data_IF_046537715000
#
_entry.id   IF_046537715000
#
_cell.length_a   1.000
_cell.length_b   1.000
_cell.length_c   1.000
_cell.angle_alpha   90.00
_cell.angle_beta   90.00
_cell.angle_gamma   90.00
#
_symmetry.space_group_name_H-M   'P 1'
#
loop_
_entity.id
_entity.type
_entity.pdbx_description
1 polymer ?
#
# COMPACT_ATOMS: atom_id res chain seq x y z
N UNK A 1 -1.18 31.31 -6.49
CA UNK A 1 -1.44 30.49 -4.99
C UNK A 1 -2.82 29.30 -4.81
N UNK A 2 -2.80 28.76 -3.84
CA UNK A 2 -4.08 28.16 -3.79
C UNK A 2 -4.83 28.92 -3.07
N UNK A 3 -5.75 28.91 -3.02
CA UNK A 3 -7.13 29.60 -2.13
C UNK A 3 -7.85 28.70 -1.21
N UNK A 4 -8.31 28.04 -1.53
CA UNK A 4 -9.48 26.81 -1.28
C UNK A 4 -9.06 25.88 0.20
N UNK A 5 -7.73 26.73 0.81
CA UNK A 5 -7.84 25.98 2.26
C UNK A 5 -8.69 25.91 2.63
N UNK A 6 -9.19 24.62 4.03
CA UNK A 6 -9.53 24.50 5.00
C UNK A 6 -9.65 25.54 6.17
N UNK A 7 -10.71 26.25 6.84
CA UNK A 7 -10.62 27.23 8.15
C UNK A 7 -9.65 26.93 9.38
N UNK A 8 -9.30 27.53 9.93
CA UNK A 8 -7.92 27.50 10.66
C UNK A 8 -8.40 25.92 11.79
N UNK A 9 -9.61 25.88 12.21
CA UNK A 9 -9.40 24.74 13.21
C UNK A 9 -10.01 23.39 12.42
N UNK A 10 -10.80 23.11 11.52
CA UNK A 10 -10.50 22.31 10.20
C UNK A 10 -8.93 21.86 9.81
N UNK A 11 -8.44 22.76 9.27
CA UNK A 11 -7.08 22.52 8.83
C UNK A 11 -6.48 21.84 9.99
N UNK A 12 -6.27 22.65 11.28
CA UNK A 12 -5.30 21.79 12.30
C UNK A 12 -5.95 20.35 12.62
N UNK A 13 -7.23 20.11 12.80
CA UNK A 13 -8.11 18.83 12.75
C UNK A 13 -7.65 18.02 11.42
N UNK A 14 -7.72 18.10 10.54
CA UNK A 14 -7.05 17.41 9.69
C UNK A 14 -5.68 17.18 9.58
N UNK A 15 -5.12 18.24 9.92
CA UNK A 15 -2.56 18.34 9.96
C UNK A 15 -2.48 17.22 10.96
N UNK A 16 -3.30 17.08 12.59
CA UNK A 16 -3.25 16.15 13.15
C UNK A 16 -3.78 14.73 13.36
N UNK A 17 -4.48 14.49 12.47
CA UNK A 17 -5.43 13.50 11.46
C UNK A 17 -4.13 12.35 10.33
N UNK A 18 -3.57 13.24 9.21
CA UNK A 18 -2.74 13.03 8.92
C UNK A 18 -1.16 12.26 9.55
N UNK A 19 -0.79 13.28 10.60
CA UNK A 19 0.55 12.92 11.90
C UNK A 19 0.12 11.90 12.39
N UNK A 20 -0.79 11.97 13.33
CA UNK A 20 -0.90 10.98 14.25
C UNK A 20 -1.19 9.65 13.29
N UNK A 21 -1.54 10.10 11.88
CA UNK A 21 -2.28 8.18 11.78
C UNK A 21 -1.52 7.55 10.33
N UNK A 22 -1.46 8.73 9.69
CA UNK A 22 -0.58 8.51 7.86
C UNK A 22 1.02 8.76 8.10
N UNK A 23 1.62 9.14 8.71
CA UNK A 23 2.62 9.90 8.54
C UNK A 23 3.80 8.72 9.17
N UNK A 24 2.86 8.25 10.22
CA UNK A 24 3.82 7.29 11.52
C UNK A 24 4.25 5.96 10.65
N UNK A 25 3.60 5.50 9.43
CA UNK A 25 3.85 4.41 8.73
C UNK A 25 4.40 5.14 7.32
N UNK A 26 4.34 6.52 6.76
CA UNK A 26 4.73 6.94 5.98
C UNK A 26 5.28 7.76 6.24
N UNK A 27 6.14 8.01 6.34
CA UNK A 27 7.29 9.53 6.99
C UNK A 27 8.06 10.51 5.97
N UNK A 28 6.70 10.62 4.75
CA UNK A 28 6.97 11.35 3.88
C UNK A 28 7.70 13.26 4.74
N UNK A 29 7.35 13.62 5.19
CA UNK A 29 7.21 15.00 5.85
C UNK A 29 8.07 14.77 6.97
N UNK A 30 8.58 16.52 7.28
CA UNK A 30 9.12 16.37 9.02
C UNK A 30 7.84 17.28 9.31
N UNK A 31 7.30 16.56 10.38
CA UNK A 31 6.60 17.10 11.30
C UNK A 31 6.70 18.38 11.75
N UNK A 32 7.86 19.14 12.67
CA UNK A 32 8.09 20.14 12.98
C UNK A 32 8.39 21.27 11.71
N UNK A 33 8.84 21.08 11.01
CA UNK A 33 9.29 22.10 10.25
C UNK A 33 7.82 22.36 9.06
N UNK A 34 7.29 21.35 8.89
CA UNK A 34 6.25 21.54 7.96
C UNK A 34 4.92 22.49 8.62
N UNK A 35 5.13 22.01 10.00
CA UNK A 35 3.81 22.88 11.03
C UNK A 35 3.99 24.09 11.34
N UNK A 36 5.41 24.72 11.42
CA UNK A 36 6.03 25.78 11.55
C UNK A 36 5.69 26.50 10.29
N UNK A 37 6.37 26.02 8.71
CA UNK A 37 5.52 26.76 7.88
C UNK A 37 4.59 26.85 7.32
N UNK A 38 3.26 25.94 8.08
CA UNK A 38 1.85 26.64 8.09
C UNK A 38 1.34 27.49 8.47
N UNK A 39 2.02 27.43 9.91
CA UNK A 39 1.99 28.60 10.79
C UNK A 39 2.53 30.05 10.45
N UNK A 40 3.38 30.08 9.42
CA UNK A 40 4.18 31.15 9.04
C UNK A 40 3.40 31.69 7.46
N UNK A 41 2.00 31.12 7.28
CA UNK A 41 1.70 31.35 6.44
C UNK A 41 2.06 31.10 4.80
N UNK A 42 3.67 30.01 4.89
CA UNK A 42 4.43 29.68 4.03
C UNK A 42 3.17 28.96 2.54
N UNK A 43 2.13 28.12 2.58
CA UNK A 43 1.09 27.80 1.88
C UNK A 43 0.25 28.49 1.17
N UNK A 44 0.45 29.98 1.93
CA UNK A 44 -0.83 30.84 1.03
C UNK A 44 0.13 31.80 0.09
N UNK A 45 1.81 31.69 -0.02
CA UNK A 45 2.63 32.29 -1.17
C UNK A 45 2.93 31.67 -2.08
N UNK A 46 3.72 30.16 -1.55
CA UNK A 46 4.40 29.36 -2.20
C UNK A 46 3.42 28.08 -2.50
N UNK A 47 3.11 28.05 -3.90
CA UNK A 47 2.21 27.30 -4.84
C UNK A 47 3.06 26.09 -4.88
N UNK A 48 4.38 25.33 -4.59
CA UNK A 48 4.93 24.11 -4.22
C UNK A 48 4.28 23.54 -2.74
N UNK A 49 4.11 24.08 -1.63
CA UNK A 49 3.81 24.26 -0.80
C UNK A 49 2.44 24.02 -0.25
N UNK A 50 1.93 24.68 -1.11
CA UNK A 50 0.61 25.31 -1.14
C UNK A 50 -0.83 23.62 -1.12
N UNK A 51 0.38 23.24 -2.57
CA UNK A 51 0.00 21.73 -3.03
C UNK A 51 0.62 20.57 -1.83
N UNK A 52 1.40 20.50 -1.35
CA UNK A 52 1.64 20.14 0.14
C UNK A 52 0.14 19.58 1.04
N UNK A 53 0.40 21.04 1.05
CA UNK A 53 -0.79 21.51 2.67
C UNK A 53 -2.61 20.88 1.95
N UNK A 54 -2.31 21.32 0.75
CA UNK A 54 -3.87 20.54 0.57
C UNK A 54 -4.32 18.85 0.13
N UNK A 55 -2.94 18.14 -0.10
CA UNK A 55 -2.81 16.90 -0.02
C UNK A 55 -2.70 16.20 1.04
N UNK A 56 -2.67 16.46 1.93
CA UNK A 56 -2.36 16.35 3.63
C UNK A 56 -3.97 16.63 3.82
N UNK A 57 -4.37 17.70 3.93
CA UNK A 57 -6.19 17.85 3.91
C UNK A 57 -6.58 17.13 3.42
N UNK A 58 -6.30 16.78 2.35
CA UNK A 58 -7.33 15.47 1.74
C UNK A 58 -7.10 14.00 2.32
N UNK A 59 -6.07 13.99 2.50
CA UNK A 59 -5.28 12.70 3.32
C UNK A 59 -6.27 12.63 4.53
N UNK A 60 -5.71 13.64 5.89
CA UNK A 60 -6.65 13.43 6.79
C UNK A 60 -7.79 13.51 6.47
N UNK A 61 -8.62 14.27 5.65
CA UNK A 61 -10.00 14.05 5.24
C UNK A 61 -10.65 12.62 5.66
N UNK A 62 -10.21 11.71 4.80
CA UNK A 62 -10.50 10.34 5.36
C UNK A 62 -10.71 9.76 6.66
N UNK A 63 -9.93 10.01 7.36
CA UNK A 63 -10.11 9.89 8.57
C UNK A 63 -11.29 10.88 9.56
N UNK A 64 -11.38 11.74 9.68
CA UNK A 64 -12.01 13.04 10.33
C UNK A 64 -13.24 13.02 10.65
N UNK A 65 -14.02 12.00 9.68
CA UNK A 65 -15.20 12.32 9.30
C UNK A 65 -16.29 13.20 9.51
N UNK A 66 -15.73 14.53 9.12
CA UNK A 66 -15.94 15.46 9.48
C UNK A 66 -16.60 16.09 7.64
N UNK A 67 -18.29 16.22 8.19
CA UNK A 67 -19.11 17.00 6.46
C UNK A 67 -18.53 17.72 5.78
N UNK A 68 -17.43 18.93 6.31
CA UNK A 68 -17.50 19.85 5.42
C UNK A 68 -16.17 19.37 4.69
N UNK A 69 -15.60 18.11 5.00
CA UNK A 69 -14.34 17.47 4.17
C UNK A 69 -14.94 16.91 2.88
N UNK A 70 -16.43 16.48 2.60
CA UNK A 70 -17.19 15.87 1.36
C UNK A 70 -17.39 17.33 0.65
N UNK A 71 -17.38 17.05 -0.95
CA UNK A 71 -17.51 17.53 -1.90
C UNK A 71 -19.36 17.94 -1.60
N UNK A 72 -20.10 18.67 -2.55
CA UNK A 72 -21.24 19.17 -2.44
C UNK A 72 -22.09 17.96 -3.20
N UNK A 73 -22.92 17.47 -2.82
CA UNK A 73 -23.66 16.32 -2.75
C UNK A 73 -23.22 14.69 -2.75
N UNK A 74 -22.19 14.90 -2.33
CA UNK A 74 -21.65 13.09 -1.99
C UNK A 74 -21.71 12.63 -1.02
N UNK A 75 -22.62 11.55 -0.90
CA UNK A 75 -22.98 11.01 -0.04
C UNK A 75 -22.34 9.54 0.81
N UNK A 76 -20.65 9.68 -0.37
CA UNK A 76 -20.13 8.73 0.34
C UNK A 76 -18.44 9.23 0.88
N UNK A 77 -18.14 9.00 1.63
CA UNK A 77 -17.19 9.24 2.79
C UNK A 77 -15.70 8.91 1.79
N UNK A 78 -15.95 8.09 0.93
CA UNK A 78 -14.79 7.77 -0.15
C UNK A 78 -14.25 8.99 -0.99
N UNK A 79 -14.92 10.40 -1.12
CA UNK A 79 -14.92 11.12 -1.91
C UNK A 79 -14.53 12.41 -0.68
N UNK A 80 -14.20 12.05 0.82
CA UNK A 80 -13.76 13.28 1.72
C UNK A 80 -12.15 13.84 0.88
N UNK A 81 -12.44 15.03 0.83
CA UNK A 81 -10.86 15.62 0.30
C UNK A 81 -10.79 15.55 -1.15
N UNK A 82 -12.02 15.55 -1.86
CA UNK A 82 -11.69 15.39 -3.15
C UNK A 82 -11.21 16.71 -3.83
N UNK A 83 -12.35 17.63 -3.21
CA UNK A 83 -12.24 19.02 -3.96
C UNK A 83 -10.57 19.34 -3.76
N UNK A 84 -9.85 19.34 -2.85
CA UNK A 84 -8.35 19.84 -2.01
C UNK A 84 -7.39 19.03 -3.48
N UNK A 85 -8.12 17.17 -3.22
CA UNK A 85 -6.94 16.95 -4.23
C UNK A 85 -7.55 17.16 -5.92
N UNK A 86 -8.70 17.41 -6.26
CA UNK A 86 -9.34 18.04 -7.46
C UNK A 86 -8.50 19.26 -8.22
N UNK A 87 -8.53 20.28 -7.21
CA UNK A 87 -7.59 21.11 -7.49
C UNK A 87 -6.50 21.22 -7.89
N UNK A 88 -5.79 20.65 -6.67
CA UNK A 88 -3.93 20.60 -6.95
C UNK A 88 -3.44 19.71 -8.32
N UNK A 89 -4.40 18.48 -9.03
CA UNK A 89 -4.62 18.27 -9.81
C UNK A 89 -4.66 18.90 -11.11
N UNK A 90 -5.65 19.62 -10.97
CA UNK A 90 -6.45 20.35 -12.24
C UNK A 90 -5.27 21.62 -12.45
N UNK A 91 -4.29 22.27 -11.36
CA UNK A 91 -3.47 22.94 -11.53
C UNK A 91 -1.93 22.32 -11.80
N UNK A 92 -1.76 21.40 -11.20
CA UNK A 92 -0.34 20.85 -11.76
C UNK A 92 -0.50 20.23 -12.73
N UNK A 93 0.54 20.79 -14.06
CA UNK A 93 0.36 19.73 -15.26
C UNK A 93 1.50 18.66 -15.01
N UNK A 94 1.58 18.07 -15.81
CA UNK A 94 2.34 16.68 -16.35
C UNK A 94 3.55 17.43 -16.76
N UNK A 95 3.83 18.40 -17.35
CA UNK A 95 4.95 18.93 -17.48
C UNK A 95 5.69 20.23 -17.38
N UNK A 96 6.54 20.31 -16.24
CA UNK A 96 6.61 21.59 -15.65
C UNK A 96 8.01 21.55 -17.03
N UNK A 97 8.03 22.90 -16.75
CA UNK A 97 9.34 23.62 -17.76
C UNK A 97 10.26 24.15 -16.77
N UNK A 98 10.10 23.85 -15.15
CA UNK A 98 10.84 24.27 -14.34
C UNK A 98 11.65 23.08 -13.95
N UNK A 99 12.81 22.85 -13.32
CA UNK A 99 13.66 21.39 -12.49
C UNK A 99 12.98 21.29 -11.53
N UNK A 100 12.77 19.86 -11.06
CA UNK A 100 11.73 19.48 -10.05
C UNK A 100 12.31 20.19 -8.69
N UNK A 101 11.08 20.22 -8.00
CA UNK A 101 12.10 20.43 -6.45
C UNK A 101 11.49 19.21 -5.52
N UNK A 102 11.36 19.50 -4.45
CA UNK A 102 11.08 18.66 -3.28
C UNK A 102 9.68 18.81 -3.03
N UNK A 103 9.05 19.49 -3.26
CA UNK A 103 7.40 19.94 -3.12
C UNK A 103 6.95 18.87 -4.41
N UNK A 104 7.64 18.58 -5.85
CA UNK A 104 6.81 17.95 -6.61
C UNK A 104 7.31 16.36 -6.19
N UNK A 105 7.96 15.81 -5.33
CA UNK A 105 8.17 14.48 -5.05
C UNK A 105 7.32 14.27 -4.16
N UNK A 106 6.94 15.56 -3.29
CA UNK A 106 6.22 15.48 -1.90
C UNK A 106 4.48 15.43 -2.72
N UNK A 107 3.94 16.02 -3.67
CA UNK A 107 3.28 16.15 -4.29
C UNK A 107 2.99 14.74 -4.71
N UNK A 108 3.72 14.01 -5.67
CA UNK A 108 3.35 12.75 -6.41
C UNK A 108 3.65 11.79 -5.38
N UNK A 109 4.18 11.98 -4.15
CA UNK A 109 3.60 10.73 -3.33
C UNK A 109 2.55 10.93 -2.74
N UNK A 110 1.89 12.30 -2.19
CA UNK A 110 0.52 12.31 -1.26
C UNK A 110 -0.12 12.30 -2.42
N UNK A 111 -0.62 12.53 -3.59
CA UNK A 111 -1.84 12.30 -4.92
C UNK A 111 -1.77 11.02 -5.01
N UNK A 112 -0.54 10.11 -4.95
CA UNK A 112 -0.84 8.58 -5.34
C UNK A 112 -1.00 7.99 -4.16
N UNK A 113 -0.60 8.34 -2.90
CA UNK A 113 -1.60 7.89 -1.55
C UNK A 113 -2.47 8.35 -1.55
N UNK A 114 -3.44 9.46 -1.91
CA UNK A 114 -5.06 9.48 -2.21
C UNK A 114 -6.14 9.00 -2.92
N UNK A 115 -5.08 8.95 -4.53
CA UNK A 115 -5.73 8.09 -5.66
C UNK A 115 -5.61 6.64 -5.61
N UNK A 116 -4.47 5.72 -4.17
CA UNK A 116 -4.89 4.62 -3.78
C UNK A 116 -6.22 4.53 -3.03
N UNK A 117 -6.86 5.46 -1.91
CA UNK A 117 -7.97 5.19 -1.60
C UNK A 117 -8.98 5.14 -2.12
N UNK A 118 -8.91 5.74 -3.26
CA UNK A 118 -10.54 5.92 -4.52
C UNK A 118 -10.54 4.51 -5.29
N UNK A 119 -9.32 3.50 -5.11
CA UNK A 119 -9.47 2.53 -5.94
C UNK A 119 -8.93 2.48 -7.51
N UNK A 120 -7.93 3.68 -7.72
CA UNK A 120 -7.59 4.28 -8.61
C UNK A 120 -6.32 3.63 -9.15
N UNK A 121 -5.75 2.46 -9.41
CA UNK A 121 -4.67 1.71 -9.53
C UNK A 121 -3.85 1.97 -10.85
N UNK A 122 -4.34 2.39 -11.88
CA UNK A 122 -4.00 2.73 -12.88
C UNK A 122 -3.18 3.77 -12.89
N UNK A 123 -3.95 5.14 -12.17
CA UNK A 123 -3.53 6.69 -11.56
C UNK A 123 -2.37 6.57 -10.57
N UNK A 124 -2.64 5.58 -9.78
CA UNK A 124 -1.72 5.91 -8.93
C UNK A 124 -0.30 5.20 -9.68
N UNK A 125 -0.28 4.04 -10.55
CA UNK A 125 1.11 3.80 -11.26
C UNK A 125 1.45 4.89 -11.98
N UNK A 126 0.56 5.33 -12.76
CA UNK A 126 1.27 6.79 -13.56
C UNK A 126 1.91 7.67 -12.32
N UNK A 127 0.78 7.99 -11.64
CA UNK A 127 1.40 9.24 -10.52
C UNK A 127 2.74 9.17 -10.08
N UNK A 128 3.29 8.04 -9.40
CA UNK A 128 4.19 6.99 -8.61
C UNK A 128 5.55 7.01 -10.17
N UNK A 129 5.02 6.90 -11.21
CA UNK A 129 6.02 6.17 -12.30
C UNK A 129 6.63 7.72 -12.76
N UNK A 130 5.60 8.74 -12.82
CA UNK A 130 6.35 10.17 -12.85
C UNK A 130 6.65 10.54 -11.80
N UNK A 131 6.92 10.72 -10.63
CA UNK A 131 7.15 11.11 -9.49
C UNK A 131 8.74 10.40 -9.36
N UNK A 132 9.03 9.18 -9.86
CA UNK A 132 10.45 8.66 -9.72
C UNK A 132 10.81 9.07 -10.91
N UNK A 133 10.57 9.54 -11.90
CA UNK A 133 10.87 10.27 -13.09
C UNK A 133 11.76 11.68 -12.68
N UNK A 134 10.90 12.30 -11.96
CA UNK A 134 11.36 13.41 -10.87
C UNK A 134 12.60 13.19 -10.08
N UNK A 135 12.49 12.74 -8.90
CA UNK A 135 13.17 12.01 -7.99
C UNK A 135 14.87 11.50 -8.67
N UNK A 136 14.46 10.86 -10.04
CA UNK A 136 16.29 10.36 -11.16
C UNK A 136 16.80 11.84 -11.45
N UNK A 137 15.39 13.06 -12.03
CA UNK A 137 16.39 14.16 -12.19
C UNK A 137 17.02 15.11 -11.27
N UNK A 138 16.46 14.91 -10.18
CA UNK A 138 17.12 15.83 -9.13
C UNK A 138 17.92 14.94 -8.35
N UNK A 139 18.36 13.83 -8.53
CA UNK A 139 19.54 12.91 -8.42
C UNK A 139 19.49 11.97 -6.81
N UNK A 140 17.95 12.05 -6.48
CA UNK A 140 17.77 11.55 -5.30
C UNK A 140 17.77 10.32 -4.88
N UNK A 141 17.96 9.09 -6.14
CA UNK A 141 18.66 7.59 -6.54
C UNK A 141 19.82 7.33 -5.75
N UNK A 142 20.38 8.41 -5.97
CA UNK A 142 22.27 8.59 -5.81
C UNK A 142 22.57 9.17 -4.62
N UNK A 143 23.27 8.13 -3.75
CA UNK A 143 24.33 8.22 -2.92
C UNK A 143 24.66 9.59 -3.14
N UNK A 144 25.89 9.54 -4.15
CA UNK A 144 26.99 10.78 -4.03
C UNK A 144 26.20 12.01 -3.86
N UNK A 145 24.63 12.47 -4.43
CA UNK A 145 23.89 13.60 -4.39
C UNK A 145 24.05 14.14 -2.69
N UNK A 146 24.20 13.36 -1.60
CA UNK A 146 23.84 13.48 -0.27
C UNK A 146 25.13 14.02 0.03
N UNK A 147 25.12 14.43 1.07
CA UNK A 147 26.71 14.94 1.59
C UNK A 147 26.49 14.68 3.28
N UNK A 148 27.72 14.58 3.75
CA UNK A 148 28.04 13.61 4.36
C UNK A 148 27.37 13.77 6.19
N UNK A 149 27.08 15.06 6.51
CA UNK A 149 26.38 15.50 7.09
C UNK A 149 24.76 15.88 6.82
N UNK A 150 24.09 15.10 7.34
CA UNK A 150 22.57 15.23 6.85
C UNK A 150 22.12 16.68 6.98
N UNK A 151 21.23 16.98 6.20
CA UNK A 151 20.18 18.39 6.23
C UNK A 151 18.93 18.09 6.01
N UNK A 152 18.04 18.95 6.45
CA UNK A 152 16.78 18.44 7.04
C UNK A 152 16.02 17.99 5.72
N UNK A 153 16.71 19.03 4.36
CA UNK A 153 16.01 18.63 3.08
C UNK A 153 16.61 17.23 2.14
N UNK A 154 17.88 17.26 2.60
CA UNK A 154 18.06 16.09 2.13
C UNK A 154 17.76 15.09 2.57
N UNK A 155 17.53 14.70 3.97
CA UNK A 155 16.83 13.96 4.40
C UNK A 155 15.12 13.92 4.13
N UNK A 156 14.70 15.05 3.58
CA UNK A 156 13.16 14.74 3.43
C UNK A 156 13.33 14.43 1.67
N UNK A 157 14.12 14.70 0.96
CA UNK A 157 14.13 14.28 -0.58
C UNK A 157 15.04 12.63 -0.29
N UNK A 158 15.38 12.31 0.26
CA UNK A 158 15.36 10.64 0.70
C UNK A 158 14.19 9.73 0.96
N UNK A 159 13.41 10.17 2.09
CA UNK A 159 12.19 10.02 2.40
C UNK A 159 11.38 9.91 1.16
N UNK A 160 11.04 11.28 0.80
CA UNK A 160 10.12 11.05 -1.01
C UNK A 160 10.60 9.81 -2.22
N UNK A 161 11.39 9.94 -1.86
CA UNK A 161 12.30 8.61 -2.82
C UNK A 161 12.16 7.57 -2.74
N UNK A 162 12.33 7.15 -1.23
CA UNK A 162 11.60 5.74 -0.59
C UNK A 162 10.00 6.01 -0.79
N UNK A 163 9.80 6.55 -0.09
CA UNK A 163 8.23 6.53 -0.10
C UNK A 163 8.06 6.43 -1.76
N UNK A 164 8.25 6.88 -3.15
CA UNK A 164 7.63 6.56 -3.86
C UNK A 164 8.04 5.02 -4.25
N UNK A 165 9.54 4.50 -3.96
CA UNK A 165 9.89 3.09 -4.45
C UNK A 165 8.85 2.07 -3.61
N UNK A 166 8.08 2.68 -2.08
CA UNK A 166 7.63 1.42 -1.63
C UNK A 166 5.97 1.35 -2.09
N UNK A 167 5.76 2.49 -2.95
CA UNK A 167 4.15 2.61 -3.43
C UNK A 167 4.41 2.03 -5.10
N UNK A 168 5.83 2.26 -5.50
CA UNK A 168 5.87 1.33 -7.16
C UNK A 168 5.98 0.07 -7.32
N UNK A 169 6.80 -0.36 -6.56
CA UNK A 169 6.85 -1.93 -5.97
C UNK A 169 5.80 -2.45 -5.37
N UNK A 170 4.37 -1.73 -4.44
CA UNK A 170 3.33 -1.89 -4.27
C UNK A 170 2.02 -2.24 -5.58
N UNK A 171 2.34 -1.26 -6.14
CA UNK A 171 1.62 -0.92 -7.18
C UNK A 171 1.55 -2.02 -8.18
N UNK A 172 2.76 -2.36 -8.77
CA UNK A 172 3.41 -3.34 -10.02
C UNK A 172 2.97 -4.51 -9.63
N UNK A 173 3.03 -4.77 -8.40
CA UNK A 173 2.67 -6.19 -7.55
C UNK A 173 1.13 -6.91 -7.89
N UNK A 174 0.68 -5.27 -7.33
CA UNK A 174 -1.11 -5.54 -8.40
C UNK A 174 -1.70 -5.78 -8.90
N UNK A 175 -0.50 -4.55 -10.27
CA UNK A 175 -0.77 -4.89 -11.49
C UNK A 175 -0.41 -5.41 -12.34
N UNK A 176 0.81 -6.52 -11.74
CA UNK A 176 1.49 -7.27 -12.40
C UNK A 176 2.58 -6.74 -13.41
N UNK A 177 2.97 -5.72 -13.16
CA UNK A 177 3.63 -4.92 -14.01
C UNK A 177 4.95 -4.42 -13.70
N UNK A 178 6.30 -4.31 -14.55
CA UNK A 178 7.43 -3.75 -14.02
C UNK A 178 7.65 -2.75 -13.23
N UNK A 179 8.63 -2.66 -12.44
CA UNK A 179 9.11 -1.52 -11.63
C UNK A 179 9.35 -0.43 -12.09
N UNK A 180 9.20 0.69 -12.28
CA UNK A 180 9.55 2.09 -13.09
C UNK A 180 11.34 2.38 -13.12
N UNK A 181 11.90 2.00 -12.05
CA UNK A 181 13.65 2.16 -11.36
C UNK A 181 13.58 0.41 -11.02
N UNK A 182 15.09 0.20 -11.57
CA UNK A 182 15.10 -1.10 -11.12
C UNK A 182 15.94 -0.78 -9.78
N UNK A 183 16.47 -2.51 -9.06
CA UNK A 183 17.28 -1.56 -7.84
C UNK A 183 18.69 -1.74 -8.45
N UNK A 184 18.80 -2.20 -9.52
CA UNK A 184 20.42 -1.64 -10.32
C UNK A 184 20.40 -0.27 -10.44
N UNK A 185 19.48 0.45 -9.87
CA UNK A 185 19.53 2.03 -11.07
C UNK A 185 19.68 2.94 -9.98
N UNK A 186 19.14 2.39 -8.64
CA UNK A 186 19.86 3.13 -7.35
C UNK A 186 20.69 2.74 -6.40
N UNK A 187 21.20 3.74 -5.52
CA UNK A 187 22.32 3.27 -4.17
C UNK A 187 22.12 4.10 -2.99
N UNK A 188 21.13 5.05 -3.35
CA UNK A 188 20.27 5.37 -1.67
C UNK A 188 20.53 5.08 -0.78
N UNK A 189 20.92 5.67 0.11
CA UNK A 189 20.80 4.47 2.00
C UNK A 189 19.28 5.16 1.77
N UNK A 190 19.11 4.00 3.07
CA UNK A 190 17.51 3.92 3.49
C UNK A 190 17.63 5.20 4.45
N UNK A 191 16.06 5.94 4.94
CA UNK A 191 16.13 7.07 5.32
C UNK A 191 16.68 6.75 7.04
N UNK A 192 17.25 7.90 7.53
CA UNK A 192 17.98 7.78 9.01
C UNK A 192 16.40 7.38 9.74
N UNK A 193 16.96 6.45 10.84
CA UNK A 193 16.39 5.56 11.69
C UNK A 193 16.30 6.50 12.69
N UNK A 194 15.54 8.08 12.58
CA UNK A 194 15.41 8.79 13.94
C UNK A 194 14.03 9.65 13.79
N UNK A 195 13.60 9.63 15.38
CA UNK A 195 11.92 10.64 14.73
C UNK A 195 12.09 11.93 14.68
N UNK A 196 11.48 12.54 13.62
CA UNK A 196 11.20 13.77 13.65
C UNK A 196 11.78 14.92 14.25
N UNK A 197 11.42 14.75 15.97
CA UNK A 197 11.98 15.65 16.73
C UNK A 197 13.22 15.58 17.16
N UNK A 198 14.21 14.58 16.69
CA UNK A 198 15.71 14.98 17.09
C UNK A 198 16.11 14.96 15.94
N UNK A 199 15.71 15.74 14.94
CA UNK A 199 16.62 16.12 13.40
C UNK A 199 17.43 17.31 13.49
N UNK A 200 16.29 18.63 14.44
CA UNK A 200 16.95 19.71 14.52
C UNK A 200 17.56 19.93 16.12
N UNK A 201 18.65 20.06 16.66
CA UNK A 201 18.92 20.37 18.62
C UNK A 201 19.70 21.47 18.66
N UNK A 202 19.85 21.99 19.35
CA UNK A 202 20.62 22.92 19.55
C UNK A 202 22.14 22.88 19.51
N UNK A 203 22.57 21.52 19.75
CA UNK A 203 24.04 20.60 19.44
C UNK A 203 24.45 20.47 17.79
N UNK A 204 24.78 20.58 17.15
CA UNK A 204 25.00 19.84 15.43
C UNK A 204 25.23 18.38 15.89
N UNK A 205 26.16 17.75 16.85
CA UNK A 205 26.77 16.45 16.95
C UNK A 205 25.39 15.59 17.25
N UNK A 206 24.18 16.33 18.12
CA UNK A 206 22.97 15.06 18.25
C UNK A 206 22.02 15.15 17.25
N UNK A 207 22.03 16.20 16.21
CA UNK A 207 21.05 16.31 15.30
C UNK A 207 21.21 14.77 14.04
N UNK A 208 20.08 14.48 13.99
CA UNK A 208 19.72 13.07 13.35
C UNK A 208 19.72 11.76 14.13
N UNK A 209 19.93 11.96 15.34
CA UNK A 209 20.42 10.65 16.38
C UNK A 209 19.33 10.25 17.33
N UNK A 210 18.63 9.40 17.18
CA UNK A 210 17.62 8.75 17.53
C UNK A 210 18.62 8.41 19.26
N UNK A 211 18.03 8.72 20.42
CA UNK A 211 18.52 8.63 21.81
C UNK A 211 18.40 7.12 21.92
N UNK A 212 19.53 6.86 22.66
CA UNK A 212 19.51 5.75 23.28
C UNK A 212 18.43 4.69 24.03
N UNK A 213 18.36 3.28 23.32
CA UNK A 213 16.80 3.04 24.16
C UNK A 213 15.43 3.54 23.75
N UNK A 214 15.68 4.31 23.00
CA UNK A 214 14.07 4.86 22.67
C UNK A 214 14.10 4.38 20.97
N UNK A 215 13.21 3.23 20.55
CA UNK A 215 13.13 2.52 19.65
C UNK A 215 12.29 4.27 18.18
N UNK A 216 12.89 4.10 17.42
CA UNK A 216 12.44 4.99 16.43
C UNK A 216 10.87 4.71 15.55
N UNK A 217 10.33 5.43 15.51
CA UNK A 217 9.18 5.37 14.64
C UNK A 217 9.11 4.81 13.28
N UNK A 218 10.46 5.01 12.72
CA UNK A 218 10.72 5.43 10.95
C UNK A 218 11.31 3.60 11.22
N UNK A 219 11.89 3.22 12.04
CA UNK A 219 12.23 1.40 12.06
C UNK A 219 11.46 0.85 10.86
N UNK A 220 10.28 1.04 11.12
CA UNK A 220 8.67 0.12 10.54
C UNK A 220 9.36 0.59 9.00
N UNK A 221 9.37 1.91 8.90
CA UNK A 221 8.90 1.92 7.45
C UNK A 221 10.78 1.50 6.40
N UNK A 222 11.78 1.57 7.41
CA UNK A 222 13.03 0.69 6.71
C UNK A 222 12.80 -0.62 6.52
N UNK A 223 12.54 -0.94 7.56
CA UNK A 223 11.95 -2.72 7.88
C UNK A 223 11.08 -3.11 6.35
N UNK A 224 9.55 -1.95 6.33
CA UNK A 224 9.00 -2.78 5.54
C UNK A 224 9.75 -2.42 4.07
N UNK A 225 10.35 -1.49 3.38
CA UNK A 225 11.37 -1.28 2.51
C UNK A 225 12.68 -2.77 2.49
N UNK A 226 12.88 -3.44 3.79
CA UNK A 226 13.90 -4.30 2.95
C UNK A 226 12.72 -5.58 2.73
N UNK A 227 11.77 -5.82 3.76
CA UNK A 227 10.94 -6.69 2.65
C UNK A 227 10.09 -5.86 1.10
N UNK A 228 9.94 -5.13 0.96
CA UNK A 228 9.73 -4.63 -0.60
C UNK A 228 11.11 -5.02 -1.84
N UNK A 229 12.42 -5.01 -0.39
CA UNK A 229 13.20 -5.70 -1.77
C UNK A 229 13.07 -7.38 -1.88
N UNK A 230 12.63 -8.36 -1.22
CA UNK A 230 12.82 -9.36 -1.07
C UNK A 230 11.20 -9.70 -2.41
N UNK A 231 10.18 -8.80 -2.35
CA UNK A 231 8.94 -8.80 -3.42
C UNK A 231 9.71 -8.32 -4.60
N UNK A 232 10.67 -7.38 -4.60
CA UNK A 232 11.26 -7.02 -5.93
C UNK A 232 12.15 -8.29 -6.57
N UNK A 233 12.48 -9.00 -6.00
CA UNK A 233 13.41 -10.08 -6.14
C UNK A 233 12.60 -11.65 -7.35
N UNK A 234 11.38 -11.64 -5.94
CA UNK A 234 10.00 -12.68 -6.16
C UNK A 234 9.26 -12.11 -7.72
N UNK A 235 9.30 -10.85 -7.89
CA UNK A 235 8.39 -10.43 -8.87
C UNK A 235 9.82 -10.65 -10.15
N UNK A 236 11.06 -10.02 -9.89
CA UNK A 236 11.94 -10.86 -11.17
C UNK A 236 11.98 -11.91 -11.09
N UNK A 237 12.07 -12.85 -10.66
CA UNK A 237 12.40 -14.29 -10.73
C UNK A 237 11.26 -15.68 -11.25
N UNK A 238 9.89 -14.94 -10.36
CA UNK A 238 8.94 -15.84 -10.21
C UNK A 238 7.83 -15.34 -11.42
N UNK A 239 7.48 -13.78 -11.75
CA UNK A 239 6.77 -13.10 -12.48
C UNK A 239 7.51 -12.73 -13.47
N UNK A 240 8.75 -12.02 -14.03
CA UNK A 240 9.01 -11.68 -15.20
C UNK A 240 8.71 -12.49 -15.99
N UNK A 241 8.36 -11.56 -17.56
CA UNK A 241 8.39 -11.73 -18.77
C UNK A 241 9.32 -13.34 -19.68
N UNK A 242 10.69 -13.12 -19.26
CA UNK A 242 11.47 -13.48 -19.86
C UNK A 242 12.34 -14.69 -18.60
N UNK A 243 12.59 -14.13 -17.41
CA UNK A 243 13.08 -14.74 -16.14
C UNK A 243 12.24 -15.10 -15.38
N UNK A 244 11.16 -15.57 -15.81
CA UNK A 244 10.16 -16.12 -15.04
C UNK A 244 10.49 -17.52 -14.50
N UNK A 245 10.53 -18.42 -13.57
CA UNK A 245 10.44 -19.54 -12.96
C UNK A 245 9.93 -20.49 -14.74
N UNK A 246 11.02 -21.41 -14.87
CA UNK A 246 10.08 -22.22 -16.14
C UNK A 246 9.48 -23.57 -14.96
N UNK A 247 8.21 -23.33 -15.05
CA UNK A 247 7.69 -24.73 -14.32
C UNK A 247 7.70 -25.86 -15.28
N UNK A 248 8.52 -25.84 -16.06
CA UNK A 248 9.17 -27.22 -16.78
C UNK A 248 10.39 -27.66 -16.32
N UNK A 249 10.96 -27.15 -15.44
CA UNK A 249 12.06 -27.30 -14.58
C UNK A 249 12.01 -27.19 -12.77
N UNK A 250 11.49 -28.21 -12.11
CA UNK A 250 10.99 -28.64 -11.10
C UNK A 250 12.19 -27.88 -10.02
N UNK A 251 13.33 -28.18 -10.50
CA UNK A 251 14.74 -27.92 -9.29
C UNK A 251 14.81 -26.76 -9.16
N UNK A 252 14.61 -25.88 -10.40
CA UNK A 252 14.94 -24.47 -10.56
C UNK A 252 13.90 -23.70 -9.89
N UNK A 253 12.55 -24.26 -10.23
CA UNK A 253 11.29 -23.90 -9.19
C UNK A 253 11.53 -24.01 -7.95
N UNK A 254 12.18 -25.07 -7.28
CA UNK A 254 12.42 -25.27 -5.81
C UNK A 254 13.36 -24.58 -5.60
N UNK A 255 14.59 -24.53 -6.15
CA UNK A 255 15.67 -23.63 -5.66
C UNK A 255 15.23 -22.38 -5.50
N UNK A 256 14.69 -21.17 -6.49
CA UNK A 256 14.30 -19.97 -6.37
C UNK A 256 12.91 -19.75 -4.97
N UNK A 257 12.29 -20.93 -4.68
CA UNK A 257 11.17 -21.03 -3.68
C UNK A 257 11.97 -20.84 -2.72
N UNK A 258 12.96 -21.90 -2.44
CA UNK A 258 13.60 -22.16 -1.11
C UNK A 258 14.40 -20.70 -0.94
N UNK A 259 14.94 -20.07 -1.50
CA UNK A 259 16.01 -19.04 -1.64
C UNK A 259 15.10 -17.54 -1.07
N UNK A 260 13.37 -17.61 -1.65
CA UNK A 260 12.75 -16.57 -1.55
C UNK A 260 12.05 -17.07 -0.03
N UNK A 261 11.90 -18.10 0.49
CA UNK A 261 11.94 -18.37 2.19
C UNK A 261 12.65 -18.35 2.76
N UNK A 262 14.27 -18.70 2.28
CA UNK A 262 14.88 -18.52 3.31
C UNK A 262 14.91 -16.49 3.70
N UNK A 263 14.88 -15.99 2.36
CA UNK A 263 15.57 -14.28 2.89
C UNK A 263 13.86 -13.76 3.88
N UNK A 264 12.71 -14.36 3.59
CA UNK A 264 11.85 -14.11 3.80
C UNK A 264 11.95 -14.00 5.47
N UNK A 265 12.07 -15.75 5.75
CA UNK A 265 12.23 -16.26 7.53
C UNK A 265 13.26 -15.25 8.01
N UNK A 266 14.90 -14.97 7.20
CA UNK A 266 15.54 -14.24 7.90
C UNK A 266 15.89 -13.07 7.71
N UNK A 267 14.74 -12.48 7.03
CA UNK A 267 13.47 -10.95 7.56
C UNK A 267 13.01 -10.66 8.78
N UNK A 268 12.22 -11.89 9.17
CA UNK A 268 11.16 -12.26 10.00
C UNK A 268 12.39 -12.39 11.18
N UNK A 269 12.66 -12.99 11.32
CA UNK A 269 13.91 -13.54 12.21
C UNK A 269 15.04 -12.13 12.85
N UNK A 270 15.09 -11.48 11.76
CA UNK A 270 16.00 -10.13 12.20
C UNK A 270 15.24 -9.31 12.50
N UNK A 271 14.09 -8.77 12.73
CA UNK A 271 12.78 -7.88 13.08
C UNK A 271 13.13 -7.83 14.44
N UNK A 272 13.75 -6.24 14.95
CA UNK A 272 13.78 -6.13 16.27
C UNK A 272 12.69 -5.96 17.18
N UNK A 273 12.66 -6.06 19.02
CA UNK A 273 11.78 -6.84 19.40
C UNK A 273 10.50 -5.73 19.69
N UNK A 274 10.70 -4.71 19.58
CA UNK A 274 9.21 -3.82 18.96
C UNK A 274 9.06 -3.88 17.99
N UNK A 275 9.16 -4.10 16.83
CA UNK A 275 8.63 -4.45 15.70
C UNK A 275 8.26 -6.08 15.37
N UNK A 276 8.36 -6.93 16.51
CA UNK A 276 7.83 -8.30 17.00
C UNK A 276 6.38 -8.28 16.40
N UNK A 277 5.23 -8.63 16.17
CA UNK A 277 3.88 -9.40 16.31
C UNK A 277 3.80 -9.88 17.29
N UNK A 278 3.18 -9.43 18.43
CA UNK A 278 2.96 -9.84 19.48
C UNK A 278 0.96 -9.46 19.66
N UNK A 279 0.28 -10.65 19.38
CA UNK A 279 -1.71 -10.43 19.75
C UNK A 279 -1.82 -9.96 20.86
N UNK A 280 -0.97 -10.33 21.99
CA UNK A 280 -1.08 -9.92 23.08
C UNK A 280 -0.48 -8.02 23.42
N UNK A 281 0.08 -7.52 22.97
CA UNK A 281 0.46 -6.30 23.63
C UNK A 281 -0.68 -5.22 22.80
N UNK A 282 -0.54 -4.52 23.72
CA UNK A 282 -1.72 -3.40 23.65
C UNK A 282 -0.54 -1.59 23.77
N UNK A 283 0.57 -1.34 23.65
CA UNK A 283 1.20 -0.25 23.46
C UNK A 283 1.24 -0.17 21.81
N UNK A 284 0.32 1.03 21.64
CA UNK A 284 0.92 1.92 20.32
C UNK A 284 1.57 3.05 20.17
N UNK A 285 2.22 3.30 18.97
CA UNK A 285 2.06 2.70 18.18
C UNK A 285 2.66 1.50 17.33
N UNK A 286 3.88 1.07 18.15
CA UNK A 286 4.55 -0.20 18.03
C UNK A 286 3.94 -1.39 17.67
N UNK A 287 2.42 -1.58 18.62
CA UNK A 287 1.87 -2.70 18.46
C UNK A 287 1.30 -2.95 16.55
N UNK A 288 0.53 -1.61 16.64
CA UNK A 288 0.15 -1.49 15.04
C UNK A 288 1.20 -1.43 13.84
N UNK A 289 2.25 -0.95 14.19
CA UNK A 289 3.32 -1.07 12.81
C UNK A 289 4.05 -2.72 13.01
N UNK A 290 3.85 -3.06 14.32
CA UNK A 290 4.41 -5.01 14.52
C UNK A 290 3.03 -5.41 13.87
N UNK A 291 2.07 -5.40 13.95
CA UNK A 291 0.76 -6.51 13.25
C UNK A 291 1.19 -5.91 11.55
N UNK A 292 0.97 -4.92 11.14
CA UNK A 292 1.16 -4.18 9.69
C UNK A 292 2.25 -4.67 8.81
N UNK A 293 3.41 -4.89 9.40
CA UNK A 293 5.08 -5.81 9.12
C UNK A 293 4.41 -7.08 9.08
N UNK A 294 4.20 -7.89 10.05
CA UNK A 294 3.29 -9.27 10.21
C UNK A 294 2.51 -9.58 8.51
N UNK A 295 1.31 -8.70 8.53
CA UNK A 295 0.01 -8.57 7.49
C UNK A 295 1.40 -8.42 6.40
N UNK A 296 1.94 -8.02 6.31
CA UNK A 296 3.24 -7.43 4.68
C UNK A 296 3.99 -9.02 4.58
N UNK A 297 4.49 -9.56 5.70
CA UNK A 297 4.96 -10.70 5.70
C UNK A 297 4.68 -11.96 5.36
N UNK A 298 2.97 -11.66 5.51
CA UNK A 298 2.05 -12.96 5.09
C UNK A 298 1.52 -13.15 3.63
N UNK A 299 1.14 -11.58 3.35
CA UNK A 299 1.00 -11.32 2.28
C UNK A 299 2.14 -12.10 0.48
N UNK A 300 3.18 -11.93 1.54
CA UNK A 300 4.90 -11.80 0.20
C UNK A 300 4.58 -13.13 0.31
N UNK A 301 4.22 -13.95 1.54
CA UNK A 301 4.58 -15.70 1.46
C UNK A 301 3.65 -16.19 0.74
N UNK A 302 2.24 -15.44 0.30
CA UNK A 302 0.93 -15.64 -0.68
C UNK A 302 1.75 -15.80 -2.13
N UNK A 303 2.50 -14.27 -2.03
CA UNK A 303 3.06 -14.26 -3.24
C UNK A 303 4.11 -14.66 -4.09
N UNK A 304 4.89 -15.17 -3.49
CA UNK A 304 6.04 -16.14 -3.31
C UNK A 304 4.90 -17.87 -3.58
N UNK A 305 4.46 -18.25 -3.03
CA UNK A 305 3.92 -19.54 -3.87
C UNK A 305 2.66 -19.78 -3.95
N UNK A 306 1.70 -18.41 -4.78
CA UNK A 306 0.67 -18.53 -5.23
C UNK A 306 0.60 -19.48 -6.58
N UNK A 307 1.55 -18.80 -7.33
CA UNK A 307 1.92 -19.64 -8.77
C UNK A 307 2.16 -21.01 -8.79
N UNK A 308 2.20 -21.58 -7.54
CA UNK A 308 2.88 -23.10 -7.56
C UNK A 308 1.43 -23.81 -6.86
N UNK A 309 0.19 -23.23 -6.86
CA UNK A 309 -1.10 -23.84 -6.54
C UNK A 309 -1.39 -24.19 -7.66
N UNK A 310 -1.74 -23.91 -8.69
CA UNK A 310 -2.53 -23.73 -9.91
C UNK A 310 -1.91 -24.55 -11.13
N UNK A 311 -0.64 -24.78 -11.21
CA UNK A 311 0.30 -25.49 -12.31
C UNK A 311 -0.05 -27.14 -12.32
N UNK A 312 -0.17 -27.35 -13.81
CA UNK A 312 -0.38 -29.14 -14.09
C UNK A 312 0.32 -29.96 -13.12
N UNK A 313 1.50 -29.28 -12.89
CA UNK A 313 2.67 -30.01 -11.67
C UNK A 313 2.47 -29.80 -10.32
N UNK A 314 1.63 -29.00 -9.90
CA UNK A 314 1.85 -28.68 -8.40
C UNK A 314 2.55 -29.88 -7.68
N UNK A 315 1.71 -31.17 -7.75
CA UNK A 315 2.10 -32.58 -6.83
C UNK A 315 3.37 -33.11 -7.24
N UNK A 316 4.12 -32.42 -8.20
CA UNK A 316 5.75 -32.68 -8.46
C UNK A 316 6.21 -32.23 -7.58
N UNK A 317 5.80 -30.78 -7.36
CA UNK A 317 6.86 -29.99 -6.24
C UNK A 317 6.75 -30.08 -4.87
N UNK A 318 8.04 -30.70 -4.00
CA UNK A 318 7.97 -31.03 -2.86
C UNK A 318 7.69 -29.94 -1.69
N UNK A 319 6.94 -28.84 -2.24
CA UNK A 319 6.46 -27.74 -1.21
C UNK A 319 5.33 -27.76 -1.06
N UNK A 320 4.61 -27.54 -0.14
CA UNK A 320 3.52 -27.65 0.17
C UNK A 320 2.28 -26.31 -0.44
N UNK A 321 2.61 -25.70 -1.11
CA UNK A 321 2.33 -24.16 -1.52
C UNK A 321 0.81 -24.31 -1.07
N UNK A 322 0.18 -24.82 -1.60
CA UNK A 322 -1.71 -24.30 -0.78
C UNK A 322 -1.54 -24.42 0.48
N UNK A 323 -0.96 -25.30 1.60
CA UNK A 323 -0.88 -25.14 2.89
C UNK A 323 -0.65 -24.16 3.03
N UNK A 324 0.28 -23.74 2.71
CA UNK A 324 1.51 -22.61 3.05
C UNK A 324 0.40 -21.26 2.49
N UNK A 325 0.30 -20.63 1.74
CA UNK A 325 -0.63 -19.88 1.20
C UNK A 325 -2.30 -19.85 2.53
N UNK A 326 -2.30 -21.25 2.47
CA UNK A 326 -3.78 -21.46 3.34
C UNK A 326 -3.52 -20.52 4.77
N UNK A 327 -2.37 -20.99 5.06
CA UNK A 327 -1.88 -21.05 6.87
C UNK A 327 -1.91 -19.11 6.83
N UNK A 328 -0.24 -18.77 5.58
CA UNK A 328 -0.35 -17.12 5.90
C UNK A 328 -1.91 -16.79 5.74
N UNK A 329 -2.75 -16.52 4.36
CA UNK A 329 -3.98 -16.32 4.53
C UNK A 329 -4.74 -15.89 6.05
N UNK A 330 -4.90 -17.01 6.81
CA UNK A 330 -5.44 -17.24 8.09
C UNK A 330 -4.70 -15.83 8.87
N UNK A 331 -3.04 -16.27 8.93
CA UNK A 331 -2.57 -14.99 10.12
C UNK A 331 -2.73 -13.79 9.49
N UNK A 332 -2.69 -13.54 8.03
CA UNK A 332 -3.07 -11.99 8.05
C UNK A 332 -4.24 -11.48 8.44
N UNK A 333 -5.66 -12.87 8.32
CA UNK A 333 -6.89 -12.17 8.44
C UNK A 333 -6.69 -12.12 9.38
N UNK A 334 -6.55 -12.72 10.43
CA UNK A 334 -6.06 -12.48 12.41
C UNK A 334 -5.43 -11.02 12.39
N UNK A 335 -4.35 -11.19 12.10
CA UNK A 335 -3.46 -10.07 12.48
C UNK A 335 -4.08 -8.50 11.95
N UNK A 336 -5.07 -8.63 10.84
CA UNK A 336 -5.07 -7.39 10.54
C UNK A 336 -6.85 -6.81 11.14
N UNK A 337 -7.09 -8.35 11.38
CA UNK A 337 -8.58 -7.75 12.80
C UNK A 337 -7.98 -7.13 13.92
N UNK A 338 -7.03 -7.52 14.45
CA UNK A 338 -6.06 -7.01 15.35
C UNK A 338 -5.62 -5.72 15.57
N UNK A 339 -4.87 -5.55 14.06
CA UNK A 339 -4.65 -3.83 13.42
C UNK A 339 -5.56 -3.13 13.65
N UNK A 340 -6.63 -3.48 13.12
CA UNK A 340 -8.13 -3.01 13.24
C UNK A 340 -8.37 -2.37 14.44
N UNK A 341 -8.50 -3.22 15.17
CA UNK A 341 -8.79 -2.87 16.74
C UNK A 341 -7.58 -1.83 16.91
N UNK A 342 -6.82 -1.89 16.75
CA UNK A 342 -5.21 -0.95 17.85
C UNK A 342 -5.31 0.51 16.64
N UNK A 343 -5.59 0.17 15.07
CA UNK A 343 -5.19 1.74 14.48
C UNK A 343 -6.89 2.20 13.67
N UNK A 344 -7.92 1.78 14.07
CA UNK A 344 -8.74 1.76 13.62
C UNK A 344 -8.90 1.70 12.14
N UNK A 345 -9.89 1.12 11.39
CA UNK A 345 -10.35 1.26 9.85
C UNK A 345 -9.73 1.88 9.45
N UNK A 346 -8.83 2.75 9.07
CA UNK A 346 -8.39 3.81 8.07
C UNK A 346 -7.05 3.39 7.61
N UNK A 347 -6.31 2.70 8.61
CA UNK A 347 -4.99 2.84 7.69
C UNK A 347 -4.54 1.42 7.24
N UNK A 348 -5.44 0.43 7.12
CA UNK A 348 -5.31 -0.24 6.25
C UNK A 348 -5.49 0.13 4.69
N UNK A 349 -6.64 0.67 4.31
CA UNK A 349 -7.33 0.99 3.17
C UNK A 349 -5.60 1.68 2.25
N UNK A 350 -4.41 2.73 2.83
CA UNK A 350 -3.76 3.01 2.04
C UNK A 350 -2.45 2.38 1.63
N UNK A 351 -1.73 1.19 2.77
CA UNK A 351 -0.43 0.83 1.72
C UNK A 351 -0.92 -0.95 1.94
N UNK A 352 -1.29 -1.49 2.48
CA UNK A 352 -1.62 -2.75 2.67
C UNK A 352 -3.08 -3.34 2.13
N UNK A 353 -4.31 -2.73 1.85
CA UNK A 353 -5.29 -3.44 1.53
C UNK A 353 -4.68 -3.35 -0.58
N UNK A 354 -4.08 -1.95 -0.85
CA UNK A 354 -3.39 -2.38 -2.52
C UNK A 354 -2.51 -3.58 -2.12
N UNK A 355 -1.76 -3.67 -1.12
CA UNK A 355 -1.41 -4.89 -1.18
C UNK A 355 -1.94 -6.28 -1.05
N UNK A 356 -2.94 -6.01 -0.36
CA UNK A 356 -4.20 -6.89 -0.07
C UNK A 356 -5.35 -7.67 -1.60
N UNK A 357 -5.45 -6.67 -2.40
CA UNK A 357 -6.10 -6.52 -3.58
C UNK A 357 -5.76 -7.82 -4.45
N UNK A 358 -5.82 -9.11 -4.21
CA UNK A 358 -5.11 -9.88 -5.34
C UNK A 358 -5.96 -9.81 -6.73
N UNK A 359 -5.16 -9.60 -7.41
CA UNK A 359 -5.71 -9.61 -9.24
C UNK A 359 -7.05 -10.30 -8.71
N UNK A 360 -8.01 -9.63 -9.26
CA UNK A 360 -9.34 -10.17 -9.23
C UNK A 360 -9.37 -11.36 -10.15
N UNK A 361 -9.16 -13.03 -9.86
CA UNK A 361 -9.59 -13.89 -10.00
C UNK A 361 -10.82 -13.55 -10.83
N UNK A 362 -10.80 -12.93 -12.30
CA UNK A 362 -11.48 -13.07 -12.81
C UNK A 362 -12.50 -14.54 -12.60
N UNK A 363 -13.25 -15.13 -12.03
CA UNK A 363 -13.62 -16.35 -11.79
C UNK A 363 -14.29 -16.48 -13.29
N UNK A 364 -13.56 -17.04 -14.87
CA UNK A 364 -14.03 -17.69 -15.86
C UNK A 364 -15.59 -18.88 -15.49
N UNK A 365 -16.56 -18.37 -15.19
CA UNK A 365 -17.47 -19.37 -15.02
C UNK A 365 -18.43 -19.03 -16.91
N UNK A 366 -18.48 -18.09 -17.22
CA UNK A 366 -19.07 -17.83 -19.04
C UNK A 366 -18.26 -17.81 -20.12
N UNK A 367 -16.94 -18.92 -19.99
CA UNK A 367 -16.37 -19.28 -21.33
C UNK A 367 -16.11 -21.01 -21.29
N UNK A 368 -17.22 -21.21 -22.62
CA UNK A 368 -17.71 -22.97 -22.74
C UNK A 368 -16.28 -22.77 -23.69
N UNK A 369 -15.79 -24.14 -24.13
CA UNK A 369 -14.77 -24.58 -24.13
C UNK A 369 -14.32 -24.02 -25.85
N UNK A 370 -13.26 -23.20 -26.04
CA UNK A 370 -12.59 -22.97 -26.78
C UNK A 370 -10.60 -22.78 -26.96
N UNK A 371 -10.61 -23.87 -27.70
CA UNK A 371 -9.10 -24.02 -27.84
C UNK A 371 -7.79 -23.35 -27.79
N UNK A 372 -6.84 -23.23 -26.66
CA UNK A 372 -5.35 -22.86 -27.47
C UNK A 372 -5.23 -21.62 -27.63
N UNK A 373 -5.21 -20.67 -26.33
CA UNK A 373 -4.40 -19.37 -26.20
C UNK A 373 -4.37 -19.29 -24.63
N UNK A 374 -2.36 -18.77 -24.79
CA UNK A 374 -2.27 -18.92 -23.09
C UNK A 374 -2.56 -17.87 -22.03
N UNK A 375 -2.94 -18.17 -21.30
CA UNK A 375 -3.69 -18.02 -19.87
C UNK A 375 -2.93 -16.23 -19.59
N UNK A 376 -1.62 -15.57 -19.96
CA UNK A 376 -1.33 -14.70 -19.82
C UNK A 376 -1.84 -13.18 -20.54
N UNK A 377 -2.44 -13.66 -21.95
CA UNK A 377 -3.01 -12.38 -22.23
C UNK A 377 -4.99 -11.71 -22.42
N UNK A 378 -5.53 -12.62 -21.40
CA UNK A 378 -6.82 -12.75 -20.77
C UNK A 378 -7.28 -11.61 -19.78
N UNK A 379 -6.23 -11.52 -18.51
CA UNK A 379 -6.07 -10.11 -18.05
C UNK A 379 -6.20 -8.97 -18.26
N UNK A 380 -6.02 -8.43 -19.46
CA UNK A 380 -5.99 -7.46 -20.15
C UNK A 380 -6.85 -6.61 -20.91
N UNK A 381 -7.89 -6.78 -20.87
CA UNK A 381 -8.61 -6.83 -21.93
C UNK A 381 -9.94 -6.25 -21.73
N UNK A 382 -10.38 -5.86 -20.31
CA UNK A 382 -11.99 -5.76 -19.59
C UNK A 382 -11.78 -4.27 -18.50
N UNK A 383 -10.99 -3.45 -18.90
CA UNK A 383 -10.77 -2.14 -18.30
C UNK A 383 -10.55 -1.22 -19.22
N UNK A 384 -10.75 -1.65 -20.89
CA UNK A 384 -10.26 -0.40 -21.86
C UNK A 384 -11.88 -0.17 -22.68
N UNK A 385 -12.84 -0.61 -22.56
CA UNK A 385 -13.93 -0.18 -22.89
C UNK A 385 -14.50 0.85 -22.33
N UNK A 386 -14.08 2.21 -22.41
CA UNK A 386 -14.98 3.55 -22.25
C UNK A 386 -16.00 3.75 -22.40
N UNK A 387 -17.01 3.22 -21.96
CA UNK A 387 -18.62 3.66 -22.12
C UNK A 387 -18.62 4.13 -20.71
N UNK A 388 -19.90 5.37 -21.09
CA UNK A 388 -19.89 6.16 -19.96
C UNK A 388 -21.13 5.32 -19.05
N UNK A 389 -21.47 5.67 -17.74
CA UNK A 389 -22.02 4.98 -17.01
C UNK A 389 -23.14 5.42 -17.17
N UNK A 390 -24.60 4.15 -16.97
CA UNK A 390 -26.05 4.85 -16.92
C UNK A 390 -26.16 5.46 -15.82
N UNK A 391 -26.84 6.26 -15.96
CA UNK A 391 -27.33 7.03 -14.30
C UNK A 391 -28.00 6.00 -13.93
N UNK A 392 -27.64 5.03 -12.54
CA UNK A 392 -28.50 4.09 -12.12
C UNK A 392 -29.42 5.26 -10.58
N UNK A 393 -30.67 4.62 -10.74
CA UNK A 393 -31.27 5.47 -9.28
C UNK A 393 -30.97 4.68 -8.19
N UNK A 394 -30.95 5.50 -7.18
CA UNK A 394 -30.95 5.15 -5.96
C UNK A 394 -30.97 3.92 -4.76
N UNK A 395 -31.45 2.58 -5.10
CA UNK A 395 -32.08 1.48 -5.07
C UNK A 395 -31.07 0.36 -5.06
N UNK A 396 -30.14 0.59 -5.92
CA UNK A 396 -29.88 -0.93 -6.57
C UNK A 396 -28.02 -1.12 -6.12
N UNK A 397 -27.57 -0.26 -5.15
CA UNK A 397 -25.74 -0.61 -4.66
C UNK A 397 -26.40 -1.66 -3.32
N UNK A 398 -26.56 -0.89 -2.23
CA UNK A 398 -27.00 -1.96 -0.83
C UNK A 398 -27.48 -3.12 -1.15
N UNK A 399 -28.34 -3.26 -2.30
CA UNK A 399 -28.92 -4.59 -2.26
C UNK A 399 -28.25 -5.11 -3.31
N UNK A 400 -27.96 -4.73 -4.18
CA UNK A 400 -26.67 -6.11 -4.98
C UNK A 400 -25.30 -6.57 -4.36
N UNK A 401 -25.03 -5.95 -2.87
CA UNK A 401 -23.56 -6.15 -2.56
C UNK A 401 -24.62 -7.49 -1.54
N UNK A 402 -25.82 -7.29 -0.34
CA UNK A 402 -26.12 -8.23 -0.05
C UNK A 402 -26.99 -9.56 -0.72
N UNK A 403 -27.17 -9.29 -1.80
CA UNK A 403 -28.07 -10.31 -2.62
C UNK A 403 -26.74 -10.95 -3.27
N UNK A 404 -25.55 -10.93 -3.79
CA UNK A 404 -24.52 -11.59 -4.17
C UNK A 404 -23.94 -12.45 -2.96
N UNK A 405 -23.77 -11.87 -1.45
CA UNK A 405 -23.32 -12.60 -0.58
C UNK A 405 -24.20 -13.27 -0.04
N UNK A 406 -25.75 -13.71 -0.11
CA UNK A 406 -26.89 -14.24 -0.10
C UNK A 406 -26.93 -14.71 -0.64
N UNK A 407 -26.93 -15.11 -1.73
CA UNK A 407 -27.13 -16.10 -2.71
C UNK A 407 -26.33 -17.16 -3.34
N UNK A 408 -25.30 -16.57 -3.34
CA UNK A 408 -24.11 -17.92 -3.12
C UNK A 408 -23.82 -18.95 -1.77
N UNK A 409 -24.62 -18.09 -0.79
CA UNK A 409 -25.04 -19.15 0.57
C UNK A 409 -25.88 -19.72 0.36
N UNK A 410 -26.82 -19.56 -0.43
CA UNK A 410 -28.27 -19.91 -0.15
C UNK A 410 -28.15 -21.85 -1.24
N UNK A 411 -27.27 -22.16 -1.99
CA UNK A 411 -26.76 -22.96 -3.20
C UNK A 411 -26.41 -23.67 -2.92
N UNK A 412 -25.10 -23.52 -2.10
CA UNK A 412 -24.57 -24.57 -1.27
C UNK A 412 -25.35 -25.64 -0.11
N UNK A 413 -25.75 -27.24 -0.32
CA UNK A 413 -26.35 -27.79 0.47
C UNK A 413 -26.17 -28.08 1.70
N UNK A 414 -26.74 -28.17 2.94
CA UNK A 414 -26.62 -28.17 4.31
C UNK A 414 -25.71 -28.80 4.85
N UNK A 415 -24.99 -29.59 4.33
CA UNK A 415 -24.01 -30.80 5.05
C UNK A 415 -22.57 -30.79 5.42
N UNK A 416 -21.51 -29.55 4.91
CA UNK A 416 -20.94 -29.79 4.69
C UNK A 416 -19.37 -28.32 5.18
N UNK A 417 -20.06 -28.06 6.17
CA UNK A 417 -19.49 -26.82 6.69
C UNK A 417 -19.17 -26.86 8.31
N UNK A 418 -18.25 -27.70 9.27
CA UNK A 418 -17.70 -26.80 10.51
C UNK A 418 -17.01 -25.32 10.88
N UNK A 419 -16.72 -24.73 9.65
CA UNK A 419 -16.24 -23.73 9.84
C UNK A 419 -16.74 -22.30 9.35
N UNK A 420 -17.88 -21.99 9.33
CA UNK A 420 -18.99 -20.64 9.07
C UNK A 420 -18.95 -20.01 10.47
N UNK A 421 -18.88 -20.48 11.78
CA UNK A 421 -18.69 -19.96 13.00
C UNK A 421 -17.66 -18.99 13.13
N UNK A 422 -16.16 -19.39 12.33
CA UNK A 422 -15.19 -18.20 12.22
C UNK A 422 -15.34 -17.24 11.26
N UNK A 423 -16.29 -17.54 10.26
CA UNK A 423 -15.94 -16.45 9.41
C UNK A 423 -17.86 -15.04 9.78
N UNK A 424 -18.66 -15.90 10.62
CA UNK A 424 -19.83 -15.15 11.26
C UNK A 424 -19.00 -14.38 12.39
N UNK A 425 -17.85 -14.51 13.07
CA UNK A 425 -17.54 -13.73 14.62
C UNK A 425 -16.64 -12.37 13.40
N UNK A 426 -16.09 -12.45 12.54
CA UNK A 426 -15.61 -11.28 11.67
C UNK A 426 -16.11 -10.26 11.84
N UNK A 427 -16.33 -8.83 12.78
CA UNK A 427 -16.78 -7.89 12.39
C UNK A 427 -17.41 -7.00 11.08
N UNK A 428 -19.00 -6.79 11.26
CA UNK A 428 -19.32 -6.52 9.64
C UNK A 428 -18.25 -5.90 8.58
N UNK A 429 -17.40 -4.43 9.31
CA UNK A 429 -16.46 -4.18 8.79
C UNK A 429 -15.19 -5.25 7.83
N UNK A 430 -14.74 -5.98 8.81
CA UNK A 430 -13.50 -7.15 7.96
C UNK A 430 -14.46 -7.88 7.24
N UNK A 431 -15.45 -8.68 6.98
CA UNK A 431 -16.16 -9.33 6.17
C UNK A 431 -16.83 -8.39 4.85
N UNK A 432 -17.28 -6.81 4.81
CA UNK A 432 -17.05 -5.98 3.92
C UNK A 432 -15.78 -5.99 2.92
N UNK A 433 -14.60 -5.59 3.53
CA UNK A 433 -13.43 -5.34 3.31
C UNK A 433 -12.92 -6.87 2.68
N UNK A 434 -13.25 -8.07 3.33
CA UNK A 434 -12.71 -9.48 2.63
C UNK A 434 -13.37 -9.23 1.39
N UNK A 435 -14.67 -9.02 1.36
CA UNK A 435 -15.30 -8.89 0.62
C UNK A 435 -15.67 -8.06 -1.05
N UNK A 436 -15.52 -7.07 -0.71
CA UNK A 436 -14.46 -5.89 -1.48
C UNK A 436 -13.16 -5.88 -2.12
N UNK A 437 -12.13 -6.86 -0.94
CA UNK A 437 -11.27 -7.01 -1.46
C UNK A 437 -10.62 -8.45 -2.52
N UNK A 438 -11.81 -9.24 -2.74
CA UNK A 438 -11.08 -10.44 -3.13
C UNK A 438 -10.44 -11.30 -2.50
N UNK A 439 -10.10 -11.12 -1.36
CA UNK A 439 -9.90 -12.09 -0.34
C UNK A 439 -10.60 -13.65 -0.36
N UNK A 440 -12.02 -12.79 0.07
CA UNK A 440 -12.86 -13.59 0.11
C UNK A 440 -13.44 -14.86 -0.78
N UNK A 441 -12.95 -14.47 -2.06
CA UNK A 441 -12.75 -14.70 -3.60
C UNK A 441 -11.91 -16.15 -3.84
N UNK A 442 -10.85 -15.57 -2.77
CA UNK A 442 -9.29 -16.81 -3.05
C UNK A 442 -9.57 -17.20 -1.57
N UNK A 443 -9.99 -16.78 -0.78
CA UNK A 443 -10.12 -18.08 0.16
C UNK A 443 -11.38 -19.00 0.07
N UNK A 444 -12.57 -18.29 -0.36
CA UNK A 444 -13.54 -19.42 -0.95
C UNK A 444 -12.91 -20.22 -1.99
N UNK A 445 -12.14 -19.76 -3.48
CA UNK A 445 -11.70 -20.70 -4.08
C UNK A 445 -10.39 -21.41 -3.53
N UNK A 446 -9.77 -21.24 -2.46
CA UNK A 446 -8.85 -22.23 -2.12
C UNK A 446 -9.38 -23.53 -0.86
N UNK A 447 -10.88 -23.01 -0.55
CA UNK A 447 -11.46 -23.77 0.09
C UNK A 447 -12.68 -24.63 -0.62
N UNK A 448 -12.98 -23.90 -1.99
CA UNK A 448 -13.42 -25.03 -2.51
C UNK A 448 -13.11 -26.31 -3.31
N UNK A 449 -11.68 -26.10 -3.62
CA UNK A 449 -10.83 -26.87 -4.01
C UNK A 449 -10.55 -28.21 -3.40
N UNK A 450 -11.22 -28.35 -2.39
CA UNK A 450 -11.39 -29.20 -1.26
C UNK A 450 -12.53 -30.05 -1.30
N UNK A 451 -13.45 -29.41 -2.14
CA UNK A 451 -14.33 -30.85 -2.73
C UNK A 451 -14.47 -31.76 -3.83
#
# INVERSE_FOLDING_TARGET
PYTNFPDPILLQTLLDSYFSSIHVDFPLLHQPTFLQSVTSGLHLVDEGFGAVVLLVCALGSRLSHNPATLPQGAQTWQLAGWHWFDEVRARRKLMPFTSPTLYDLQVSALAAAYAATLSLPHTNYSIVGHGLRLAQDMGAHRRMTYGAVPTVEDELRKRAFWCLIAMDRSMCNILGRSYSIQPEDFDADYPIECDDGYWVTDCPQTAFRQPLGIPSSVAHFNWYLKLTDIQAHALRTIYSVRGAVDFKDPERAQRTVAELDSRLNNWAGSLPQELRYDPHREDTPFAAQAASLHAAYHMLRIFIHRPFITTPRADCLPFPSFTICTNAARACIQTLDRYFFLAGPVMVYQFHLVLLLPNSVVTNTDLGPRRGRSLRQRSFYYCTSGGAWPSMSKESSSTYARHCVCSSLSRSSTSFLPWVPAISVLTPVVATLLAASGICSMIFWILSKRS
#
